data_IF_259737765537
#
_entry.id   IF_259737765537
#
_cell.length_a   1.000
_cell.length_b   1.000
_cell.length_c   1.000
_cell.angle_alpha   90.00
_cell.angle_beta   90.00
_cell.angle_gamma   90.00
#
_symmetry.space_group_name_H-M   'P 1'
#
loop_
_entity.id
_entity.type
_entity.pdbx_description
1 polymer ?
#
# COMPACT_ATOMS: atom_id res chain seq x y z
N UNK A 1 -23.50 18.46 -17.99
CA UNK A 1 -22.64 17.90 -17.31
C UNK A 1 -23.10 16.82 -16.37
N UNK A 2 -23.42 15.74 -16.87
CA UNK A 2 -23.74 14.64 -15.88
C UNK A 2 -23.19 13.13 -16.40
N UNK A 3 -22.52 13.18 -17.31
CA UNK A 3 -21.68 11.76 -17.28
C UNK A 3 -20.57 11.04 -16.83
N UNK A 4 -20.02 11.95 -16.47
CA UNK A 4 -18.44 11.72 -15.67
C UNK A 4 -18.82 11.04 -14.07
N UNK A 5 -20.52 11.61 -13.07
CA UNK A 5 -20.58 11.16 -11.86
C UNK A 5 -21.20 9.76 -11.63
N UNK A 6 -21.80 9.81 -13.37
CA UNK A 6 -22.35 8.39 -13.07
C UNK A 6 -21.32 7.14 -13.25
N UNK A 7 -20.13 7.12 -14.39
CA UNK A 7 -18.89 6.63 -14.30
C UNK A 7 -18.58 6.46 -13.22
N UNK A 8 -17.78 7.13 -12.80
CA UNK A 8 -17.46 7.41 -10.96
C UNK A 8 -18.34 6.36 -9.95
N UNK A 9 -19.28 6.58 -9.88
CA UNK A 9 -20.27 5.62 -9.52
C UNK A 9 -20.21 4.39 -9.59
N UNK A 10 -20.47 4.19 -10.53
CA UNK A 10 -20.14 3.01 -11.09
C UNK A 10 -18.90 1.83 -10.67
N UNK A 11 -17.92 2.65 -11.53
CA UNK A 11 -16.39 2.11 -10.82
C UNK A 11 -16.31 1.98 -9.29
N UNK A 12 -16.78 2.82 -8.17
CA UNK A 12 -16.82 2.85 -7.06
C UNK A 12 -17.47 1.47 -6.85
N UNK A 13 -18.54 1.55 -7.33
CA UNK A 13 -19.94 0.45 -6.87
C UNK A 13 -18.74 -1.33 -7.45
N UNK A 14 -18.33 -1.09 -8.25
CA UNK A 14 -17.49 -2.17 -8.95
C UNK A 14 -16.15 -2.55 -8.25
N UNK A 15 -15.66 -1.75 -7.88
CA UNK A 15 -14.54 -1.60 -7.25
C UNK A 15 -14.48 -2.07 -5.40
N UNK A 16 -15.68 -1.59 -4.93
CA UNK A 16 -16.26 -2.49 -3.51
C UNK A 16 -17.09 -3.40 -3.29
N UNK A 17 -17.48 -3.95 -4.76
CA UNK A 17 -18.07 -5.01 -4.86
C UNK A 17 -17.09 -6.54 -4.43
N UNK A 18 -17.64 -7.81 -4.27
CA UNK A 18 -16.62 -8.93 -3.99
C UNK A 18 -15.84 -9.63 -5.29
N UNK A 19 -16.43 -9.42 -6.28
CA UNK A 19 -15.69 -9.31 -7.82
C UNK A 19 -14.62 -8.23 -7.83
N UNK A 20 -14.92 -7.52 -7.32
CA UNK A 20 -13.97 -6.03 -8.31
C UNK A 20 -12.68 -6.29 -7.25
N UNK A 21 -13.15 -6.68 -5.98
CA UNK A 21 -12.09 -6.99 -4.62
C UNK A 21 -11.37 -8.08 -5.21
N UNK A 22 -11.68 -9.37 -5.76
CA UNK A 22 -11.15 -10.34 -6.15
C UNK A 22 -10.37 -10.40 -7.36
N UNK A 23 -11.12 -9.68 -8.38
CA UNK A 23 -9.84 -8.96 -9.81
C UNK A 23 -8.96 -8.35 -8.92
N UNK A 24 -8.99 -7.22 -8.52
CA UNK A 24 -7.92 -6.78 -7.65
C UNK A 24 -6.74 -7.40 -7.15
N UNK A 25 -7.42 -8.26 -5.88
CA UNK A 25 -6.59 -9.46 -5.26
C UNK A 25 -5.77 -10.27 -6.20
N UNK A 26 -6.59 -11.16 -7.03
CA UNK A 26 -5.64 -11.58 -8.24
C UNK A 26 -4.69 -10.92 -8.89
N UNK A 27 -4.97 -9.31 -9.57
CA UNK A 27 -3.97 -8.75 -10.53
C UNK A 27 -2.89 -8.47 -9.33
N UNK A 28 -3.07 -7.99 -8.24
CA UNK A 28 -1.98 -7.59 -7.09
C UNK A 28 -1.05 -8.86 -6.75
N UNK A 29 -1.49 -10.04 -6.95
CA UNK A 29 -0.89 -11.46 -6.49
C UNK A 29 -0.28 -11.86 -7.96
N UNK A 30 -0.95 -11.02 -8.96
CA UNK A 30 0.47 -11.66 -9.98
C UNK A 30 1.78 -11.36 -10.73
N UNK A 31 1.85 -11.59 -10.93
CA UNK A 31 4.05 -11.50 -11.75
C UNK A 31 3.80 -9.72 -11.72
N UNK A 32 2.96 -9.16 -12.65
CA UNK A 32 2.88 -8.32 -13.11
C UNK A 32 2.31 -6.97 -11.73
N UNK A 33 1.78 -7.06 -11.16
CA UNK A 33 0.71 -6.48 -9.73
C UNK A 33 2.00 -6.31 -9.32
N UNK A 34 2.76 -7.45 -8.55
CA UNK A 34 3.89 -7.45 -7.99
C UNK A 34 4.86 -6.49 -8.24
N UNK A 35 5.57 -6.71 -9.93
CA UNK A 35 6.35 -5.78 -10.29
C UNK A 35 5.76 -3.69 -9.99
N UNK A 36 4.30 -4.36 -10.53
CA UNK A 36 4.12 -2.71 -10.34
C UNK A 36 4.29 -2.10 -8.89
N UNK A 37 3.77 -2.91 -8.03
CA UNK A 37 3.90 -2.20 -6.70
C UNK A 37 5.46 -1.98 -6.29
N UNK A 38 6.51 -2.89 -7.10
CA UNK A 38 7.77 -2.66 -6.52
C UNK A 38 8.48 -1.64 -7.55
N UNK A 39 7.89 -1.41 -8.39
CA UNK A 39 8.12 0.06 -9.17
C UNK A 39 7.35 1.12 -8.20
N UNK A 40 6.32 1.38 -7.92
CA UNK A 40 5.88 2.29 -7.14
C UNK A 40 6.67 2.39 -6.17
N UNK A 41 7.08 1.45 -5.01
CA UNK A 41 7.47 1.53 -3.97
C UNK A 41 9.79 1.86 -4.04
N UNK A 42 9.90 1.61 -5.42
CA UNK A 42 11.37 2.22 -5.58
C UNK A 42 10.69 3.57 -5.46
N UNK A 43 10.08 4.60 -6.23
CA UNK A 43 9.46 6.07 -5.88
C UNK A 43 9.78 6.76 -4.56
N UNK A 44 10.51 7.90 -4.73
CA UNK A 44 10.24 8.77 -3.35
C UNK A 44 8.80 8.89 -2.81
N UNK A 45 7.52 8.56 -3.36
CA UNK A 45 6.22 9.04 -2.97
C UNK A 45 5.59 7.15 -2.18
N UNK A 46 6.35 6.47 -3.21
CA UNK A 46 6.35 5.25 -2.78
C UNK A 46 6.82 4.75 -1.69
N UNK A 47 7.65 5.26 -1.46
CA UNK A 47 9.10 5.06 -0.46
C UNK A 47 8.43 5.64 0.93
N UNK A 48 7.64 6.75 0.93
CA UNK A 48 6.79 7.54 2.44
C UNK A 48 5.97 6.58 2.06
N UNK A 49 4.98 6.04 1.54
CA UNK A 49 3.62 5.57 1.69
C UNK A 49 3.72 3.96 2.32
N UNK A 50 5.21 3.06 1.78
CA UNK A 50 5.92 2.10 2.48
C UNK A 50 6.12 1.76 3.98
N UNK A 51 6.86 3.58 3.99
CA UNK A 51 7.31 3.54 6.04
C UNK A 51 6.09 3.70 6.40
N UNK A 52 5.10 4.44 5.75
CA UNK A 52 3.78 4.43 7.10
C UNK A 52 3.01 3.70 7.44
N UNK A 53 2.87 2.66 5.77
CA UNK A 53 2.19 1.33 6.37
C UNK A 53 3.03 0.14 6.96
N UNK A 54 4.42 0.22 6.67
CA UNK A 54 5.37 -0.72 7.53
C UNK A 54 5.52 -0.36 8.96
N UNK A 55 4.97 1.03 9.16
CA UNK A 55 5.32 1.68 10.59
C UNK A 55 3.88 1.25 11.08
N UNK A 56 3.04 1.28 10.62
CA UNK A 56 1.96 0.89 11.09
C UNK A 56 1.34 -0.44 11.38
N UNK A 57 1.86 -1.03 10.79
CA UNK A 57 1.84 -2.92 10.54
C UNK A 57 2.52 -2.99 11.88
N UNK A 58 4.01 -2.95 12.03
CA UNK A 58 4.89 -2.98 13.47
C UNK A 58 4.20 -2.66 14.46
N UNK A 59 3.57 -1.76 14.67
CA UNK A 59 2.47 -0.95 16.27
C UNK A 59 1.59 -2.64 16.16
N UNK A 60 1.29 -2.97 15.26
CA UNK A 60 0.05 -4.34 15.21
C UNK A 60 0.94 -5.30 15.67
N UNK A 61 2.19 -5.57 15.04
CA UNK A 61 3.02 -6.65 15.60
C UNK A 61 3.45 -6.81 17.72
N UNK A 62 2.90 -8.01 17.90
CA UNK A 62 3.49 -8.20 19.36
C UNK A 62 4.60 -8.54 19.41
N UNK A 63 6.02 -7.52 18.82
CA UNK A 63 7.28 -7.42 19.13
C UNK A 63 7.57 -7.06 20.41
N UNK A 64 9.01 -7.65 21.04
CA UNK A 64 9.63 -6.57 21.89
C UNK A 64 10.14 -5.17 21.92
N UNK A 65 9.28 -4.72 22.71
CA UNK A 65 9.54 -2.74 22.47
C UNK A 65 11.31 -2.77 22.25
N UNK A 66 12.26 -3.10 22.38
CA UNK A 66 13.59 -2.97 21.93
C UNK A 66 13.41 -3.37 19.98
N UNK A 67 12.96 -4.06 19.83
CA UNK A 67 12.90 -4.41 18.30
C UNK A 67 12.19 -3.35 17.37
N UNK A 68 11.24 -3.29 18.16
CA UNK A 68 10.10 -1.83 17.31
C UNK A 68 10.94 -0.65 16.92
N UNK A 69 11.69 -0.55 18.44
CA UNK A 69 12.52 1.08 18.35
C UNK A 69 13.57 0.60 17.73
N UNK A 70 14.44 -0.63 17.53
CA UNK A 70 15.88 -0.62 16.24
C UNK A 70 14.82 -0.19 14.89
N UNK A 71 13.72 -1.16 15.23
CA UNK A 71 13.24 -1.30 13.53
C UNK A 71 12.73 0.11 12.63
N UNK A 72 12.19 1.00 13.50
CA UNK A 72 11.82 2.56 13.32
C UNK A 72 12.90 3.14 13.31
N UNK A 73 14.42 2.96 14.22
CA UNK A 73 15.24 4.07 13.96
C UNK A 73 16.14 3.71 12.36
N UNK A 74 16.11 2.43 11.99
CA UNK A 74 16.65 2.04 10.87
C UNK A 74 15.78 2.48 9.97
N UNK A 75 14.35 2.73 9.44
CA UNK A 75 13.81 2.97 8.68
C UNK A 75 14.21 4.90 8.45
N UNK A 76 13.73 5.91 10.00
CA UNK A 76 13.95 7.11 9.99
C UNK A 76 15.64 7.56 9.35
N UNK A 77 16.76 6.77 9.72
CA UNK A 77 18.07 6.72 9.10
C UNK A 77 17.61 6.84 7.03
N UNK A 78 17.37 5.94 7.07
CA UNK A 78 17.32 5.68 5.30
C UNK A 78 16.77 6.92 4.37
N UNK A 79 16.51 7.91 5.76
CA UNK A 79 15.52 9.39 5.06
C UNK A 79 16.82 10.66 4.87
N UNK A 80 18.55 10.23 5.10
CA UNK A 80 19.38 10.92 5.47
C UNK A 80 20.34 10.78 4.71
N UNK A 81 20.27 9.99 3.93
CA UNK A 81 21.32 9.06 3.06
C UNK A 81 21.07 9.17 1.47
#
# INVERSE_FOLDING_TARGET
>A
MAGLSGIQGMIAGYVASPQGQEAIRNYLSSPEGKKMIESYLATPEGQDMGRLIFSRVLEGLDLPAGVKTQVLAAIAEKKRG
#
